data_IF_991689943660
#
_entry.id   IF_991689943660
#
_cell.length_a   1.000
_cell.length_b   1.000
_cell.length_c   1.000
_cell.angle_alpha   90.00
_cell.angle_beta   90.00
_cell.angle_gamma   90.00
#
_symmetry.space_group_name_H-M   'P 1'
#
loop_
_entity.id
_entity.type
_entity.pdbx_description
1 polymer ?
#
# COMPACT_ATOMS: atom_id res chain seq x y z
N UNK A 1 -0.79 26.61 2.23
CA UNK A 1 -0.75 25.67 2.20
C UNK A 1 -0.31 25.11 0.85
N UNK A 2 0.73 24.55 0.81
CA UNK A 2 1.44 24.14 -0.44
C UNK A 2 0.75 23.07 -0.70
N UNK A 3 0.38 22.28 -1.91
CA UNK A 3 -0.01 21.34 -2.42
C UNK A 3 1.00 20.72 -2.77
N UNK A 4 0.72 19.46 -2.38
CA UNK A 4 2.14 18.58 -2.54
C UNK A 4 1.31 18.00 -3.77
N UNK A 5 3.12 17.96 -5.01
CA UNK A 5 2.70 16.81 -6.49
C UNK A 5 3.14 15.69 -5.78
N UNK A 6 1.49 14.44 -6.02
CA UNK A 6 2.09 13.09 -6.13
C UNK A 6 1.63 12.74 -7.66
N UNK A 7 2.93 11.84 -7.41
CA UNK A 7 3.03 11.64 -8.85
C UNK A 7 2.56 9.49 -9.12
N UNK A 8 1.90 8.97 -9.44
CA UNK A 8 2.33 7.74 -9.67
C UNK A 8 3.48 7.19 -10.18
N UNK A 9 4.09 6.38 -9.38
CA UNK A 9 4.88 5.91 -10.02
C UNK A 9 5.05 4.40 -10.89
N UNK A 10 4.28 3.82 -10.14
CA UNK A 10 3.91 2.43 -10.38
C UNK A 10 2.86 1.93 -10.08
N UNK A 11 1.72 1.18 -10.84
CA UNK A 11 1.03 0.26 -10.40
C UNK A 11 1.14 -1.36 -10.65
N UNK A 12 1.40 -2.57 -9.81
CA UNK A 12 1.53 -4.01 -10.13
C UNK A 12 0.48 -4.50 -9.18
N UNK A 13 -0.21 -4.88 -10.00
CA UNK A 13 -1.22 -6.44 -9.15
C UNK A 13 -0.13 -7.54 -8.54
N UNK A 14 -0.90 -7.70 -7.03
CA UNK A 14 0.32 -8.19 -6.34
C UNK A 14 -0.97 -9.53 -5.48
N UNK A 15 -0.51 -10.62 -4.93
CA UNK A 15 -1.06 -11.50 -3.56
C UNK A 15 -0.40 -10.99 -2.72
N UNK A 16 -1.37 -10.86 -1.34
CA UNK A 16 -0.47 -10.44 -0.09
C UNK A 16 -0.60 -11.92 0.58
N UNK A 17 0.04 -11.68 1.81
CA UNK A 17 -0.01 -12.86 2.39
C UNK A 17 -1.49 -12.88 3.73
N UNK A 18 -2.13 -11.57 3.67
CA UNK A 18 -3.26 -11.61 4.55
C UNK A 18 -3.89 -10.67 4.41
N UNK A 19 -5.30 -10.52 5.27
CA UNK A 19 -6.08 -9.91 4.56
C UNK A 19 -5.88 -7.91 5.13
N UNK A 20 -4.36 -8.13 5.85
CA UNK A 20 -3.75 -6.50 6.20
C UNK A 20 -2.97 -6.09 4.80
N UNK A 21 -2.83 -7.09 4.16
CA UNK A 21 -1.93 -6.55 2.53
C UNK A 21 -0.99 -6.74 3.19
N UNK A 22 -0.28 -7.41 4.26
CA UNK A 22 1.05 -7.89 4.25
C UNK A 22 1.38 -6.44 5.47
N UNK A 23 0.93 -5.82 5.76
CA UNK A 23 1.49 -4.63 6.76
C UNK A 23 0.51 -4.80 8.03
N UNK A 24 -0.05 -6.18 8.45
CA UNK A 24 -0.39 -5.86 9.61
C UNK A 24 0.44 -5.86 11.13
N UNK A 25 -0.33 -5.09 11.64
CA UNK A 25 0.92 -4.49 12.95
C UNK A 25 0.16 -5.67 13.91
N UNK A 26 1.54 -5.74 15.29
CA UNK A 26 1.42 -6.65 15.99
C UNK A 26 -0.32 -6.36 16.77
N UNK A 27 -0.64 -5.89 16.79
CA UNK A 27 -2.48 -5.80 17.69
C UNK A 27 -3.06 -6.08 16.41
N UNK A 28 -2.71 -6.24 15.29
CA UNK A 28 -3.90 -6.28 14.46
C UNK A 28 -4.35 -7.76 14.36
N UNK A 29 -5.49 -8.47 14.44
CA UNK A 29 -5.81 -9.43 13.61
C UNK A 29 -5.99 -10.03 12.60
N UNK A 30 -5.25 -9.66 11.53
CA UNK A 30 -5.39 -9.89 9.79
C UNK A 30 -5.28 -11.57 9.72
N UNK A 31 -6.83 -11.59 9.11
CA UNK A 31 -6.48 -12.64 8.66
C UNK A 31 -6.02 -13.61 7.77
N UNK A 32 -5.79 -14.81 7.81
CA UNK A 32 -3.82 -15.56 7.28
C UNK A 32 -5.07 -15.76 5.94
N UNK A 33 -4.88 -15.01 4.87
CA UNK A 33 -5.62 -15.74 3.42
C UNK A 33 -5.10 -14.72 2.45
N UNK A 34 -4.88 -15.35 1.14
CA UNK A 34 -4.15 -15.18 -0.21
C UNK A 34 -4.99 -13.74 -0.38
N UNK A 35 -4.83 -12.46 -0.41
CA UNK A 35 -5.74 -11.28 -0.47
C UNK A 35 -4.96 -10.83 -1.98
N UNK A 36 -5.29 -10.47 -2.91
CA UNK A 36 -5.55 -10.21 -4.06
C UNK A 36 -5.51 -8.64 -4.12
N UNK A 37 -4.45 -7.57 -4.58
CA UNK A 37 -4.71 -6.55 -4.95
C UNK A 37 -3.50 -5.80 -5.90
N UNK A 38 -2.91 -4.43 -4.94
CA UNK A 38 -2.15 -3.75 -6.15
C UNK A 38 -1.13 -2.92 -5.31
N UNK A 39 0.21 -3.21 -5.86
CA UNK A 39 1.42 -2.82 -5.44
C UNK A 39 0.92 -1.59 -5.88
N UNK A 40 1.46 -0.11 -5.49
CA UNK A 40 1.72 1.17 -5.68
C UNK A 40 2.64 1.85 -5.06
N UNK A 41 3.36 2.54 -6.04
CA UNK A 41 4.33 3.31 -5.72
C UNK A 41 4.18 4.70 -5.76
N UNK A 42 3.68 5.75 -5.16
CA UNK A 42 3.65 6.81 -4.79
C UNK A 42 4.78 7.68 -4.69
N UNK A 43 5.40 9.03 -5.63
CA UNK A 43 6.29 10.02 -5.37
C UNK A 43 5.36 11.38 -4.72
N UNK A 44 5.65 11.51 -3.42
CA UNK A 44 5.56 12.65 -2.75
C UNK A 44 6.56 13.50 -2.60
N UNK A 45 6.53 15.10 -2.98
CA UNK A 45 7.25 15.94 -3.06
C UNK A 45 8.66 15.00 -2.77
N UNK A 46 9.31 14.26 -3.84
CA UNK A 46 10.39 13.83 -4.10
C UNK A 46 10.47 12.20 -3.28
N UNK A 47 9.83 11.57 -2.63
CA UNK A 47 9.72 10.63 -1.63
C UNK A 47 8.69 9.65 -2.19
N UNK A 48 9.18 8.20 -2.30
CA UNK A 48 8.70 7.15 -2.88
C UNK A 48 8.37 6.70 -1.95
N UNK A 49 6.82 6.62 -1.79
CA UNK A 49 5.85 5.41 -0.87
C UNK A 49 5.85 4.33 -1.68
N UNK A 50 5.79 3.12 -0.66
CA UNK A 50 5.00 1.82 -1.30
C UNK A 50 3.67 1.98 -0.44
N UNK A 51 2.51 1.74 -1.41
CA UNK A 51 1.45 1.76 -0.86
C UNK A 51 0.58 0.32 -1.37
N UNK A 52 0.35 -0.29 -0.50
CA UNK A 52 -0.75 -1.85 -0.83
C UNK A 52 -2.24 -1.23 -0.87
N UNK A 53 -3.16 -2.19 -1.96
CA UNK A 53 -4.57 -1.95 -1.65
C UNK A 53 -5.03 -3.48 -2.09
N UNK A 54 -6.15 -3.49 -2.02
CA UNK A 54 -7.13 -4.45 -2.35
C UNK A 54 -7.38 -4.21 -3.60
N UNK A 55 -7.83 -5.88 -4.13
CA UNK A 55 -8.21 -5.69 -5.90
C UNK A 55 -9.53 -4.63 -5.99
N UNK A 56 -10.19 -3.64 -4.63
CA UNK A 56 -11.40 -2.58 -5.30
C UNK A 56 -10.70 -1.56 -5.11
N UNK A 57 -9.69 -1.49 -4.02
CA UNK A 57 -9.09 0.13 -3.48
C UNK A 57 -9.84 0.60 -2.40
N UNK A 58 -10.57 -0.59 -1.94
CA UNK A 58 -10.99 0.33 -0.67
C UNK A 58 -10.46 0.55 0.56
N UNK A 59 -9.14 -1.18 0.90
CA UNK A 59 -8.28 -0.83 1.62
C UNK A 59 -7.13 -0.54 1.24
N UNK A 60 -6.51 1.09 1.19
CA UNK A 60 -5.13 1.02 1.43
C UNK A 60 -4.27 1.42 2.64
N UNK A 61 -3.04 0.95 2.53
CA UNK A 61 -2.12 0.70 3.58
C UNK A 61 -1.36 1.27 3.11
N UNK A 62 -0.17 2.01 3.84
CA UNK A 62 1.42 2.40 3.25
C UNK A 62 2.30 1.52 4.04
N UNK A 63 3.37 1.24 3.27
CA UNK A 63 4.38 0.28 3.68
C UNK A 63 5.14 1.15 4.39
N UNK A 64 4.99 1.33 5.59
CA UNK A 64 6.36 2.04 6.42
C UNK A 64 6.90 3.42 6.08
N UNK A 65 8.02 3.85 6.25
CA UNK A 65 8.45 4.80 5.83
C UNK A 65 9.09 4.66 3.87
N UNK A 66 9.36 6.17 3.77
CA UNK A 66 9.73 6.47 2.19
C UNK A 66 10.98 6.00 2.09
N UNK A 67 10.63 5.07 0.85
CA UNK A 67 12.47 5.31 0.47
C UNK A 67 13.04 6.50 -0.07
#
# INVERSE_FOLDING_TARGET
MTEAEIEVVSVEATEFSDSCLGLGQPNESCLRANTLGWLVMLSVAGQVYEVHTDETGQQVRIAGEPQ
#
